data_IF_834646930211
#
_entry.id   IF_834646930211
#
_cell.length_a   1.000
_cell.length_b   1.000
_cell.length_c   1.000
_cell.angle_alpha   90.00
_cell.angle_beta   90.00
_cell.angle_gamma   90.00
#
_symmetry.space_group_name_H-M   'P 1'
#
loop_
_entity.id
_entity.type
_entity.pdbx_description
1 polymer ?
#
# COMPACT_ATOMS: atom_id res chain seq x y z
N UNK A 1 -3.88 10.12 -4.53
CA UNK A 1 -3.90 8.98 -5.44
C UNK A 1 -5.19 8.26 -4.71
N UNK A 2 -5.72 7.44 -5.55
CA UNK A 2 -7.12 5.97 -5.06
C UNK A 2 -6.28 5.49 -4.69
N UNK A 3 -6.69 4.87 -3.57
CA UNK A 3 -6.21 3.73 -2.25
C UNK A 3 -6.72 2.40 -2.94
N UNK A 4 -7.03 2.41 -3.87
CA UNK A 4 -8.21 1.68 -4.58
C UNK A 4 -6.87 0.85 -6.11
N UNK A 5 -5.81 2.08 -6.83
CA UNK A 5 -5.21 1.93 -7.71
C UNK A 5 -3.47 1.77 -7.05
N UNK A 6 -3.57 2.25 -5.74
CA UNK A 6 -2.48 1.55 -4.72
C UNK A 6 -2.68 0.05 -4.31
N UNK A 7 -3.53 -0.38 -3.69
CA UNK A 7 -4.03 -1.62 -3.57
C UNK A 7 -3.23 -2.68 -5.19
N UNK A 8 -3.79 -2.28 -5.90
CA UNK A 8 -3.70 -3.00 -7.83
C UNK A 8 -2.41 -2.98 -8.08
N UNK A 9 -1.61 -1.80 -7.90
CA UNK A 9 0.03 -1.80 -8.04
C UNK A 9 0.86 -2.22 -7.16
N UNK A 10 0.26 -2.36 -6.26
CA UNK A 10 1.23 -3.46 -5.13
C UNK A 10 0.79 -4.51 -5.54
N UNK A 11 -0.74 -5.37 -5.77
CA UNK A 11 -0.97 -6.70 -5.85
C UNK A 11 0.06 -7.41 -6.86
N UNK A 12 -0.14 -6.26 -7.97
CA UNK A 12 1.04 -7.00 -9.51
C UNK A 12 2.33 -6.58 -9.30
N UNK A 13 2.66 -5.86 -8.21
CA UNK A 13 4.56 -6.16 -7.42
C UNK A 13 4.22 -7.41 -6.58
N UNK A 14 3.42 -8.22 -6.47
CA UNK A 14 3.34 -9.32 -5.96
C UNK A 14 3.15 -9.39 -4.02
N UNK A 15 2.64 -8.16 -4.09
CA UNK A 15 2.05 -7.90 -2.56
C UNK A 15 1.23 -8.49 -2.15
N UNK A 16 0.96 -9.03 -0.69
CA UNK A 16 -0.49 -9.83 -0.28
C UNK A 16 -1.09 -8.98 0.69
N UNK A 17 -2.39 -8.85 0.80
CA UNK A 17 -2.99 -7.96 1.95
C UNK A 17 -3.00 -8.65 3.22
N UNK A 18 -3.53 -7.96 4.36
CA UNK A 18 -4.21 -8.74 5.33
C UNK A 18 -4.89 -7.09 5.99
N UNK A 19 -6.00 -7.37 6.24
CA UNK A 19 -7.45 -6.67 6.36
C UNK A 19 -7.38 -6.50 7.98
N UNK A 20 -6.81 -5.55 9.15
CA UNK A 20 -7.30 -5.63 9.61
C UNK A 20 -7.83 -4.40 10.20
N UNK A 21 -8.71 -4.17 11.32
CA UNK A 21 -9.27 -2.85 12.07
C UNK A 21 -9.76 -1.81 10.77
N UNK A 22 -9.05 -0.73 10.97
CA UNK A 22 -8.71 0.77 10.32
C UNK A 22 -8.31 0.41 9.42
N UNK A 23 -7.07 -0.76 9.39
CA UNK A 23 -5.68 -0.32 8.21
C UNK A 23 -5.66 -1.48 6.97
N UNK A 24 -5.03 -2.16 6.07
CA UNK A 24 -4.62 -2.47 5.49
C UNK A 24 -3.49 -3.29 5.47
N UNK A 25 -3.23 -4.17 5.74
CA UNK A 25 -0.82 -4.08 6.12
C UNK A 25 -0.78 -4.91 4.57
N UNK A 26 0.16 -4.64 4.45
CA UNK A 26 0.71 -4.46 2.79
C UNK A 26 1.84 -5.80 3.33
N UNK A 27 2.22 -7.27 2.82
CA UNK A 27 3.50 -8.23 3.09
C UNK A 27 4.06 -8.40 2.04
N UNK A 28 5.55 -8.45 1.77
CA UNK A 28 6.24 -9.14 0.55
C UNK A 28 7.28 -9.98 1.29
N UNK A 29 7.03 -11.04 0.42
CA UNK A 29 7.83 -12.52 1.08
C UNK A 29 8.19 -12.54 2.46
N UNK A 30 6.41 -12.66 2.94
CA UNK A 30 6.16 -12.77 4.40
C UNK A 30 6.55 -11.52 5.20
N UNK A 31 7.09 -10.94 4.48
CA UNK A 31 7.47 -9.26 5.33
C UNK A 31 6.88 -8.22 5.06
N UNK A 32 6.10 -7.85 6.56
CA UNK A 32 5.65 -6.73 6.47
C UNK A 32 6.06 -5.40 6.17
N UNK A 33 5.43 -4.48 5.21
CA UNK A 33 6.49 -3.58 4.34
C UNK A 33 5.48 -1.97 4.55
N UNK A 34 4.43 -1.97 4.35
CA UNK A 34 3.16 -0.97 5.20
C UNK A 34 2.14 -0.90 5.32
N UNK A 35 1.49 0.01 5.77
CA UNK A 35 -0.03 0.08 6.21
C UNK A 35 -0.44 1.03 5.26
N UNK A 36 -1.82 0.83 5.08
CA UNK A 36 -2.39 1.73 3.75
C UNK A 36 -3.91 1.62 4.68
N UNK A 37 -4.06 3.32 5.47
CA UNK A 37 -5.28 3.57 5.35
C UNK A 37 -6.91 3.19 4.98
N UNK A 38 -7.56 3.27 4.77
CA UNK A 38 -8.91 2.95 4.48
C UNK A 38 -9.66 3.98 3.74
N UNK A 39 -9.20 5.22 3.68
CA UNK A 39 -9.59 6.22 2.75
C UNK A 39 -9.58 6.40 0.92
N UNK A 40 -10.28 6.72 0.95
CA UNK A 40 -10.52 6.76 -0.46
C UNK A 40 -9.65 7.67 -1.39
N UNK A 41 -9.03 8.01 -0.76
CA UNK A 41 -7.72 9.48 -1.20
C UNK A 41 -6.89 9.26 -0.06
N UNK A 42 -5.98 8.76 -1.17
CA UNK A 42 -4.61 9.00 -0.02
C UNK A 42 -3.56 9.91 -0.42
N UNK A 43 -3.30 10.67 0.53
CA UNK A 43 -2.72 12.23 0.23
C UNK A 43 -1.26 12.31 -0.19
N UNK A 44 -0.41 12.77 -1.06
CA UNK A 44 0.74 12.60 -2.01
C UNK A 44 1.97 12.11 -0.72
N UNK A 45 1.96 12.78 0.18
CA UNK A 45 2.92 12.32 0.87
C UNK A 45 2.90 11.03 1.75
N UNK A 46 1.52 10.68 1.77
CA UNK A 46 1.71 9.44 2.46
C UNK A 46 1.91 8.31 1.35
N UNK A 47 1.41 8.42 -0.22
CA UNK A 47 1.79 7.62 -1.37
C UNK A 47 3.38 7.66 -1.48
N UNK A 48 4.10 8.80 -1.55
CA UNK A 48 5.37 8.98 -1.70
C UNK A 48 6.15 7.34 -0.05
N UNK A 49 5.28 7.62 0.63
CA UNK A 49 5.83 7.27 2.15
C UNK A 49 5.82 5.49 1.79
N UNK A 50 4.53 5.21 0.94
CA UNK A 50 4.14 3.61 0.69
C UNK A 50 5.05 3.67 -0.54
N UNK A 51 5.73 4.57 -1.37
CA UNK A 51 6.64 4.01 -2.41
C UNK A 51 7.76 3.82 -1.99
N UNK A 52 8.35 4.65 -0.79
CA UNK A 52 9.67 4.70 -0.15
C UNK A 52 10.05 3.03 0.41
N UNK A 53 8.61 2.59 1.17
CA UNK A 53 8.64 1.53 2.57
C UNK A 53 8.07 0.46 1.65
N UNK A 54 7.89 0.20 0.13
CA UNK A 54 7.81 -0.84 -0.65
C UNK A 54 8.75 -1.36 -1.31
N UNK A 55 9.36 -0.07 -2.29
CA UNK A 55 10.19 0.01 -3.33
C UNK A 55 9.38 -0.05 -4.64
N UNK A 56 8.24 0.46 -4.50
CA UNK A 56 7.30 0.36 -5.85
C UNK A 56 6.70 1.39 -6.07
N UNK A 57 7.27 1.71 -7.43
CA UNK A 57 6.65 3.11 -8.27
C UNK A 57 5.21 3.33 -8.73
N UNK A 58 4.26 4.22 -7.35
CA UNK A 58 3.32 3.87 -7.34
C UNK A 58 2.50 5.24 -8.92
N UNK A 59 3.06 6.47 -8.95
CA UNK A 59 2.88 7.56 -8.65
C UNK A 59 3.41 8.18 -10.99
#
# INVERSE_FOLDING_TARGET
MKRKDIIRKLAEAGFVFEEGGNHTKAYKDGIYRTTIGRHTEIPERIVMKIEKQTGVKLR
#
